data_IF_290840180283
#
_entry.id   IF_290840180283
#
_cell.length_a   1.000
_cell.length_b   1.000
_cell.length_c   1.000
_cell.angle_alpha   90.00
_cell.angle_beta   90.00
_cell.angle_gamma   90.00
#
_symmetry.space_group_name_H-M   'P 1'
#
loop_
_entity.id
_entity.type
_entity.pdbx_description
1 polymer ?
#
# COMPACT_ATOMS: atom_id res chain seq x y z
N UNK A 1 7.37 -6.44 35.63
CA UNK A 1 7.69 -5.97 35.75
C UNK A 1 7.47 -4.28 35.21
N UNK A 2 7.00 -3.36 36.03
CA UNK A 2 6.21 -2.20 35.32
C UNK A 2 7.01 -1.46 34.69
N UNK A 3 7.06 -1.13 33.21
CA UNK A 3 8.09 -0.34 32.20
C UNK A 3 7.83 1.09 32.80
N UNK A 4 7.04 1.84 34.14
CA UNK A 4 7.14 3.23 34.36
C UNK A 4 8.03 3.73 34.75
N UNK A 5 9.14 3.53 34.82
CA UNK A 5 10.18 4.03 35.28
C UNK A 5 11.51 4.43 34.38
N UNK A 6 11.34 4.00 32.89
CA UNK A 6 11.96 4.15 31.47
C UNK A 6 11.57 5.57 31.59
N UNK A 7 12.64 6.90 31.45
CA UNK A 7 11.99 8.47 30.55
C UNK A 7 11.94 7.91 29.20
N UNK A 8 11.59 8.72 28.34
CA UNK A 8 11.23 8.56 26.96
C UNK A 8 11.72 9.69 26.48
N UNK A 9 13.11 8.83 25.77
CA UNK A 9 14.36 9.74 25.45
C UNK A 9 13.51 10.78 24.33
N UNK A 10 14.17 12.09 24.11
CA UNK A 10 13.78 12.44 22.72
C UNK A 10 14.42 11.68 21.33
N UNK A 11 15.69 10.87 21.30
CA UNK A 11 15.89 10.15 20.25
C UNK A 11 14.59 9.29 20.00
N UNK A 12 14.04 8.51 21.05
CA UNK A 12 12.99 7.29 20.99
C UNK A 12 12.06 8.13 19.95
N UNK A 13 11.39 9.56 20.53
CA UNK A 13 10.36 10.29 19.99
C UNK A 13 10.74 10.58 18.46
N UNK A 14 11.66 11.09 18.29
CA UNK A 14 12.32 11.05 16.31
C UNK A 14 12.33 10.20 15.86
N UNK A 15 12.49 8.77 16.39
CA UNK A 15 12.82 7.33 15.92
C UNK A 15 10.93 7.30 15.30
N UNK A 16 10.55 7.24 16.12
CA UNK A 16 8.90 7.33 16.52
C UNK A 16 8.32 7.87 15.16
N UNK A 17 8.77 9.06 15.22
CA UNK A 17 8.39 10.42 14.65
C UNK A 17 8.51 10.05 13.14
N UNK A 18 10.01 9.83 12.46
CA UNK A 18 10.38 9.32 11.21
C UNK A 18 9.74 7.83 10.49
N UNK A 19 9.92 6.88 11.87
CA UNK A 19 8.64 5.89 11.22
C UNK A 19 7.05 6.48 11.04
N UNK A 20 6.59 7.14 11.78
CA UNK A 20 5.11 7.39 11.41
C UNK A 20 5.01 8.00 9.98
N UNK A 21 5.78 8.63 9.85
CA UNK A 21 6.38 9.95 8.95
C UNK A 21 6.18 8.94 7.75
N UNK A 22 7.01 8.09 7.35
CA UNK A 22 7.38 7.24 6.42
C UNK A 22 6.08 6.23 6.32
N UNK A 23 5.03 5.50 7.16
CA UNK A 23 3.79 4.69 6.86
C UNK A 23 2.97 5.29 6.47
N UNK A 24 2.43 7.07 6.70
CA UNK A 24 1.61 7.79 6.84
C UNK A 24 1.51 7.88 5.00
N UNK A 25 2.96 7.92 4.46
CA UNK A 25 2.83 8.04 3.13
C UNK A 25 2.65 6.83 2.19
N UNK A 26 3.48 5.52 2.87
CA UNK A 26 3.29 4.50 1.76
C UNK A 26 1.76 3.60 2.31
N UNK A 27 1.34 3.69 3.24
CA UNK A 27 0.45 2.89 3.71
C UNK A 27 -0.94 3.23 2.61
N UNK A 28 -1.05 4.61 2.23
CA UNK A 28 -2.04 4.78 0.94
C UNK A 28 -1.82 3.96 -0.24
N UNK A 29 -0.44 4.19 -0.43
CA UNK A 29 0.43 3.51 -1.64
C UNK A 29 0.14 2.13 -2.10
N UNK A 30 -0.25 1.18 -0.62
CA UNK A 30 -0.44 0.25 -0.38
C UNK A 30 -1.61 -0.50 -0.17
N UNK A 31 -2.53 0.40 -0.13
CA UNK A 31 -4.09 0.86 -0.14
C UNK A 31 -4.67 0.40 -1.84
N UNK A 32 -4.00 1.45 -2.51
CA UNK A 32 -4.29 1.97 -3.73
C UNK A 32 -3.80 0.47 -4.99
N UNK A 33 -2.64 0.02 -4.43
CA UNK A 33 -1.95 -1.23 -5.08
C UNK A 33 -3.09 -2.42 -5.00
N UNK A 34 -3.40 -2.84 -3.94
CA UNK A 34 -3.99 -3.54 -3.45
C UNK A 34 -5.81 -3.48 -4.39
N UNK A 35 -6.44 -2.06 -4.07
CA UNK A 35 -7.19 -1.92 -4.59
C UNK A 35 -7.73 -2.10 -5.96
N UNK A 36 -6.52 -1.75 -6.93
CA UNK A 36 -6.45 -1.89 -8.09
C UNK A 36 -6.28 -3.49 -8.47
N UNK A 37 -5.69 -4.20 -7.55
CA UNK A 37 -5.68 -5.55 -8.34
C UNK A 37 -7.10 -6.34 -7.67
N UNK A 38 -7.76 -5.39 -6.89
CA UNK A 38 -9.37 -6.28 -6.90
C UNK A 38 -10.16 -5.34 -7.91
N UNK A 39 -9.87 -4.44 -8.34
CA UNK A 39 -10.77 -3.64 -9.50
C UNK A 39 -10.23 -4.68 -10.88
N UNK A 40 -8.97 -4.86 -10.90
CA UNK A 40 -8.52 -5.52 -12.49
C UNK A 40 -8.88 -7.00 -12.21
N UNK A 41 -9.20 -7.50 -11.39
CA UNK A 41 -10.14 -8.89 -11.20
C UNK A 41 -11.44 -9.02 -11.35
N UNK A 42 -12.14 -7.81 -11.18
CA UNK A 42 -13.57 -7.20 -10.78
C UNK A 42 -13.98 -7.39 -12.80
N UNK A 43 -13.05 -6.04 -13.42
CA UNK A 43 -13.14 -5.71 -14.47
C UNK A 43 -12.72 -7.27 -15.62
N UNK A 44 -11.91 -7.94 -15.24
CA UNK A 44 -11.97 -9.74 -15.87
C UNK A 44 -12.75 -10.35 -16.05
N UNK A 45 -13.45 -10.52 -14.76
CA UNK A 45 -14.71 -11.45 -14.47
C UNK A 45 -15.86 -10.49 -15.37
N UNK A 46 -15.73 -9.38 -15.10
CA UNK A 46 -17.25 -8.57 -16.00
C UNK A 46 -17.15 -8.84 -17.61
N UNK A 47 -15.83 -8.78 -17.88
CA UNK A 47 -15.57 -8.95 -19.21
C UNK A 47 -15.82 -10.84 -19.81
N UNK A 48 -15.26 -11.87 -18.84
CA UNK A 48 -15.06 -12.78 -19.53
C UNK A 48 -17.06 -13.32 -19.15
N UNK A 49 -17.67 -12.72 -18.40
CA UNK A 49 -18.85 -12.87 -18.17
C UNK A 49 -19.55 -12.55 -19.27
N UNK A 50 -19.18 -11.44 -19.98
CA UNK A 50 -20.39 -10.49 -21.36
C UNK A 50 -19.82 -11.45 -22.03
N UNK A 51 -18.46 -12.08 -22.68
CA UNK A 51 -18.08 -13.14 -23.71
C UNK A 51 -18.43 -13.84 -23.52
N UNK A 52 -19.37 -14.40 -22.68
CA UNK A 52 -19.79 -15.56 -22.02
C UNK A 52 -21.40 -15.41 -22.86
N UNK A 53 -21.85 -14.70 -21.99
CA UNK A 53 -23.65 -14.30 -22.77
C UNK A 53 -23.80 -13.65 -23.96
N UNK A 54 -22.22 -13.23 -24.61
CA UNK A 54 -22.35 -13.19 -25.87
C UNK A 54 -22.59 -14.21 -26.80
N UNK A 55 -21.51 -15.06 -26.63
CA UNK A 55 -21.60 -16.42 -27.18
C UNK A 55 -22.44 -17.40 -27.12
N UNK A 56 -23.24 -17.28 -25.92
CA UNK A 56 -24.22 -18.81 -25.44
C UNK A 56 -25.25 -18.51 -27.08
N UNK A 57 -25.63 -17.66 -27.12
CA UNK A 57 -27.14 -17.74 -28.33
C UNK A 57 -26.63 -18.26 -29.45
N UNK A 58 -25.57 -17.95 -29.65
CA UNK A 58 -25.13 -18.87 -31.41
C UNK A 58 -25.05 -20.46 -30.87
N UNK A 59 -24.30 -20.74 -29.51
CA UNK A 59 -23.79 -22.13 -29.44
C UNK A 59 -24.98 -23.03 -28.87
N UNK A 60 -25.85 -22.03 -28.44
CA UNK A 60 -26.85 -23.06 -28.29
C UNK A 60 -28.13 -23.56 -29.89
N UNK A 61 -27.25 -23.51 -30.86
CA UNK A 61 -28.01 -23.91 -32.03
C UNK A 61 -27.20 -25.71 -31.80
N UNK A 62 -28.12 -26.09 -32.71
CA UNK A 62 -28.13 -28.08 -32.88
C UNK A 62 -26.56 -28.46 -33.61
N UNK A 63 -26.45 -27.52 -34.20
CA UNK A 63 -25.43 -27.28 -35.10
C UNK A 63 -23.64 -26.94 -34.85
N UNK A 64 -24.06 -26.49 -33.44
CA UNK A 64 -22.77 -26.54 -33.04
C UNK A 64 -21.90 -27.78 -32.09
N UNK A 65 -20.14 -27.50 -32.64
CA UNK A 65 -19.69 -28.98 -32.10
C UNK A 65 -19.34 -28.67 -30.23
N UNK A 66 -19.33 -29.60 -30.37
CA UNK A 66 -19.06 -29.90 -28.58
C UNK A 66 -17.73 -29.46 -27.92
N UNK A 67 -16.86 -28.83 -28.94
CA UNK A 67 -15.22 -28.33 -28.39
C UNK A 67 -16.14 -26.94 -28.42
N UNK A 68 -16.77 -26.12 -29.11
CA UNK A 68 -17.55 -24.72 -28.86
C UNK A 68 -17.93 -24.83 -27.73
N UNK A 69 -18.92 -25.82 -27.17
CA UNK A 69 -19.61 -26.09 -25.87
C UNK A 69 -19.06 -25.83 -24.91
N UNK A 70 -17.49 -26.66 -24.76
CA UNK A 70 -16.50 -26.51 -24.16
C UNK A 70 -15.60 -25.62 -23.83
N UNK A 71 -15.76 -24.65 -24.76
CA UNK A 71 -14.47 -23.59 -24.58
C UNK A 71 -15.73 -22.34 -23.76
N UNK A 72 -17.29 -22.18 -24.12
CA UNK A 72 -18.05 -21.47 -23.36
C UNK A 72 -17.88 -21.48 -22.03
N UNK A 73 -18.25 -23.11 -21.50
CA UNK A 73 -17.86 -23.74 -20.22
C UNK A 73 -16.82 -23.27 -19.38
N UNK A 74 -15.54 -23.14 -20.27
CA UNK A 74 -14.47 -23.22 -19.82
C UNK A 74 -14.07 -21.60 -19.67
N UNK A 75 -14.34 -20.38 -20.34
CA UNK A 75 -14.56 -19.12 -19.93
C UNK A 75 -15.63 -19.04 -18.96
N UNK A 76 -16.86 -19.29 -18.57
CA UNK A 76 -18.18 -19.31 -17.71
C UNK A 76 -16.89 -19.49 -16.29
N UNK A 77 -16.57 -20.72 -16.24
CA UNK A 77 -15.97 -21.22 -15.04
C UNK A 77 -14.32 -20.81 -14.66
N UNK A 78 -14.21 -19.43 -15.78
CA UNK A 78 -12.83 -18.88 -15.51
C UNK A 78 -13.45 -17.83 -14.63
N UNK A 79 -14.39 -17.10 -15.80
CA UNK A 79 -15.44 -15.57 -15.23
C UNK A 79 -15.76 -16.06 -13.53
N UNK A 80 -16.23 -17.24 -13.43
CA UNK A 80 -16.70 -17.66 -11.76
C UNK A 80 -15.26 -17.34 -10.92
N UNK A 81 -14.08 -17.98 -11.24
CA UNK A 81 -12.74 -18.05 -10.51
C UNK A 81 -12.10 -16.35 -10.40
N UNK A 82 -12.14 -15.82 -11.66
CA UNK A 82 -11.85 -14.51 -11.28
C UNK A 82 -12.77 -13.80 -10.62
N UNK A 83 -13.43 -14.03 -10.21
CA UNK A 83 -14.74 -13.24 -9.51
C UNK A 83 -14.57 -13.38 -8.00
N UNK A 84 -14.18 -14.79 -7.59
CA UNK A 84 -13.81 -15.61 -6.27
C UNK A 84 -12.73 -15.02 -5.65
N UNK A 85 -11.32 -14.45 -6.54
CA UNK A 85 -10.18 -14.46 -6.05
C UNK A 85 -10.10 -13.27 -5.43
N UNK A 86 -10.50 -12.10 -5.43
CA UNK A 86 -10.54 -10.97 -4.69
C UNK A 86 -11.17 -10.91 -3.35
N UNK A 87 -12.29 -11.82 -3.27
CA UNK A 87 -13.13 -12.04 -2.16
C UNK A 87 -12.36 -12.90 -1.35
N UNK A 88 -11.95 -13.99 -1.79
CA UNK A 88 -10.64 -14.71 -1.25
C UNK A 88 -9.82 -14.41 -0.56
N UNK A 89 -8.64 -13.58 -1.34
CA UNK A 89 -7.60 -12.69 -1.05
C UNK A 89 -7.60 -11.69 -0.08
N UNK A 90 -9.35 -11.16 0.11
CA UNK A 90 -9.68 -10.44 1.06
C UNK A 90 -9.19 -8.75 0.59
N UNK A 91 -8.79 -8.76 -0.51
CA UNK A 91 -7.81 -7.21 -0.94
C UNK A 91 -8.36 -5.75 -0.34
N UNK A 92 -9.63 -5.93 -0.54
CA UNK A 92 -10.91 -4.81 -0.18
C UNK A 92 -10.55 -4.26 1.41
N UNK A 93 -10.60 -5.41 2.13
CA UNK A 93 -10.84 -5.17 3.82
C UNK A 93 -9.06 -4.87 4.28
N UNK A 94 -8.35 -5.39 3.32
CA UNK A 94 -6.84 -4.77 3.64
C UNK A 94 -5.99 -3.59 3.05
N UNK A 95 -7.13 -2.92 2.11
CA UNK A 95 -6.77 -2.17 1.88
C UNK A 95 -7.80 -1.01 2.84
N UNK A 96 -8.76 -1.62 3.19
CA UNK A 96 -9.47 -0.30 4.23
C UNK A 96 -8.64 -0.17 5.14
N UNK A 97 -8.29 -1.11 6.15
CA UNK A 97 -7.39 -1.59 7.31
C UNK A 97 -5.84 -0.41 6.86
N UNK A 98 -5.41 -0.82 6.01
CA UNK A 98 -4.23 0.25 5.39
C UNK A 98 -5.08 1.81 5.68
N UNK A 99 -5.81 1.98 5.02
CA UNK A 99 -6.42 3.59 5.16
C UNK A 99 -6.50 3.95 6.22
N UNK A 100 -6.93 2.96 7.65
CA UNK A 100 -7.37 3.40 8.85
C UNK A 100 -5.95 3.53 9.34
N UNK A 101 -5.43 2.67 9.91
CA UNK A 101 -4.20 2.72 9.72
C UNK A 101 -3.58 3.86 9.09
N UNK A 102 -3.49 4.32 8.01
CA UNK A 102 -2.60 5.28 7.57
C UNK A 102 -3.20 6.76 8.50
N UNK A 103 -4.61 6.85 8.35
CA UNK A 103 -5.17 7.66 9.47
C UNK A 103 -4.30 8.21 10.62
N UNK A 104 -5.25 6.85 10.95
CA UNK A 104 -4.00 6.64 13.08
C UNK A 104 -3.17 7.60 12.89
N UNK A 105 -1.65 6.49 11.87
CA UNK A 105 -1.14 7.51 11.80
C UNK A 105 -0.24 9.24 11.46
N UNK A 106 -1.36 9.62 10.68
CA UNK A 106 -1.41 10.81 10.47
C UNK A 106 -1.79 11.61 12.01
N UNK A 107 -2.82 11.43 12.84
CA UNK A 107 -2.64 11.90 13.75
C UNK A 107 -1.50 11.44 14.82
N UNK A 108 -0.68 10.73 14.87
CA UNK A 108 0.24 10.17 15.81
C UNK A 108 1.44 11.19 15.42
N UNK A 109 1.51 11.33 14.45
CA UNK A 109 2.91 11.99 13.79
C UNK A 109 2.43 13.33 13.92
N UNK A 110 0.98 13.78 14.17
CA UNK A 110 1.28 15.25 14.91
C UNK A 110 1.71 15.67 16.08
N UNK A 111 0.91 14.81 17.03
CA UNK A 111 1.52 14.45 18.63
C UNK A 111 2.86 14.43 18.54
N UNK A 112 3.66 13.52 17.87
CA UNK A 112 4.81 13.61 17.87
C UNK A 112 6.10 14.79 17.40
N UNK A 113 5.20 15.46 16.08
CA UNK A 113 5.80 16.48 15.94
C UNK A 113 5.76 17.81 17.23
N UNK A 114 4.53 17.90 17.70
CA UNK A 114 4.22 18.85 18.51
C UNK A 114 5.46 18.20 20.07
N UNK A 115 5.61 17.26 20.28
CA UNK A 115 6.66 16.63 21.45
C UNK A 115 8.17 16.74 21.36
N UNK A 116 8.39 16.47 19.44
CA UNK A 116 10.03 16.73 19.28
C UNK A 116 10.21 18.35 19.32
N UNK A 117 9.58 19.35 19.46
CA UNK A 117 9.46 20.82 19.57
C UNK A 117 9.21 21.18 20.92
N UNK A 118 8.48 20.76 21.71
CA UNK A 118 8.24 21.04 22.93
C UNK A 118 10.06 21.54 23.44
N UNK A 119 10.06 22.71 24.27
CA UNK A 119 10.78 22.92 25.14
C UNK A 119 11.10 22.15 26.44
N UNK A 120 10.11 21.85 27.20
CA UNK A 120 10.45 20.75 28.13
C UNK A 120 9.09 19.51 27.73
N UNK A 121 9.50 18.09 27.51
CA UNK A 121 8.79 17.08 27.05
C UNK A 121 8.01 16.75 28.73
N UNK A 122 6.40 16.77 28.84
CA UNK A 122 6.35 16.09 29.20
C UNK A 122 6.20 14.41 29.29
N UNK A 123 6.22 13.90 30.46
CA UNK A 123 7.04 12.22 30.16
C UNK A 123 6.11 11.85 30.51
N UNK A 124 4.30 12.59 30.93
CA UNK A 124 3.40 11.60 31.03
C UNK A 124 3.06 11.40 29.88
N UNK A 125 2.55 12.36 28.65
CA UNK A 125 2.26 12.88 27.58
C UNK A 125 2.90 11.91 27.09
N UNK A 126 4.33 11.92 26.57
CA UNK A 126 5.18 11.07 25.84
C UNK A 126 5.00 10.05 26.04
N UNK A 127 5.21 9.50 27.10
CA UNK A 127 4.53 7.79 27.61
C UNK A 127 3.03 7.22 26.40
N UNK A 128 2.64 8.21 26.83
CA UNK A 128 0.85 7.93 26.11
C UNK A 128 1.01 8.02 24.59
N UNK A 129 1.82 9.13 24.27
CA UNK A 129 1.93 8.79 22.51
C UNK A 129 2.74 7.64 22.09
N UNK A 130 3.78 7.40 22.38
CA UNK A 130 4.56 6.30 22.22
C UNK A 130 4.13 5.06 22.30
N UNK A 131 3.14 5.16 23.54
CA UNK A 131 2.21 3.71 23.49
C UNK A 131 1.53 3.12 22.92
N UNK A 132 0.70 4.44 22.39
CA UNK A 132 0.20 4.55 21.28
C UNK A 132 0.45 4.40 19.72
N UNK A 133 1.50 4.69 19.65
CA UNK A 133 2.61 4.63 18.55
C UNK A 133 2.74 2.80 18.57
N UNK A 134 3.15 2.59 19.38
CA UNK A 134 3.63 1.04 19.48
C UNK A 134 2.39 0.44 19.20
N UNK A 135 0.89 0.72 19.75
CA UNK A 135 -0.05 -0.09 19.62
C UNK A 135 -0.53 -0.23 17.75
N UNK A 136 -0.59 1.30 17.44
CA UNK A 136 -0.80 1.34 15.70
C UNK A 136 0.36 0.71 15.07
N UNK A 137 1.49 0.46 15.59
CA UNK A 137 3.19 -0.45 14.99
C UNK A 137 2.43 -1.78 15.00
N UNK A 138 1.85 -2.35 16.20
CA UNK A 138 1.82 -4.09 15.91
C UNK A 138 0.64 -4.32 15.29
N UNK A 139 -0.35 -3.80 15.62
CA UNK A 139 -1.70 -3.44 14.39
C UNK A 139 -1.00 -3.50 12.46
N UNK A 140 -0.05 -2.36 12.37
CA UNK A 140 0.42 -2.56 11.17
C UNK A 140 1.80 -3.88 10.55
N UNK A 141 2.18 -4.38 11.83
CA UNK A 141 2.64 -5.64 11.63
C UNK A 141 2.11 -6.95 11.19
N UNK A 142 0.69 -6.64 11.44
CA UNK A 142 -0.35 -7.84 11.39
C UNK A 142 -0.72 -7.74 9.85
N UNK A 143 -0.73 -6.66 9.09
CA UNK A 143 -1.09 -6.44 7.95
C UNK A 143 -0.01 -7.39 7.10
N UNK A 144 -0.83 -8.47 6.40
CA UNK A 144 -0.09 -9.51 5.45
C UNK A 144 0.46 -8.39 3.98
N UNK A 145 1.43 -8.82 3.58
CA UNK A 145 2.11 -8.13 2.22
C UNK A 145 2.51 -6.71 2.20
N UNK A 146 2.78 -6.62 3.35
CA UNK A 146 3.47 -4.79 3.46
C UNK A 146 4.65 -5.30 2.78
N UNK A 147 5.15 -4.28 1.72
CA UNK A 147 6.68 -4.07 1.59
C UNK A 147 7.48 -3.94 2.51
N UNK A 148 8.78 -4.02 2.64
CA UNK A 148 10.06 -3.79 3.54
C UNK A 148 10.43 -2.48 3.15
N UNK A 149 10.35 -1.61 4.61
CA UNK A 149 10.66 -0.78 4.60
C UNK A 149 12.33 -0.11 4.26
N UNK A 150 13.06 -1.05 4.45
CA UNK A 150 14.87 -0.84 3.75
C UNK A 150 14.46 -1.22 2.44
N UNK A 151 13.91 -1.70 1.79
CA UNK A 151 13.88 -2.35 0.31
C UNK A 151 13.09 -1.11 -0.57
N UNK A 152 12.57 -0.02 0.14
CA UNK A 152 11.34 1.06 -0.16
C UNK A 152 12.45 2.37 0.15
N UNK A 153 13.50 2.53 1.39
CA UNK A 153 13.98 3.44 1.31
C UNK A 153 15.36 3.49 0.70
N UNK A 154 16.10 2.35 0.09
CA UNK A 154 17.22 2.00 -0.67
C UNK A 154 16.61 2.15 -1.90
N UNK A 155 15.48 1.40 -2.81
CA UNK A 155 15.13 2.26 -3.45
C UNK A 155 14.64 3.75 -3.84
N UNK A 156 14.06 4.26 -3.07
CA UNK A 156 14.17 6.23 -3.46
C UNK A 156 16.12 6.67 -3.11
N UNK A 157 15.99 6.25 -2.29
CA UNK A 157 17.72 6.65 -2.43
C UNK A 157 18.52 6.38 -3.40
N UNK A 158 18.46 5.37 -4.33
CA UNK A 158 19.38 5.38 -5.75
C UNK A 158 18.40 5.86 -6.36
N UNK A 159 16.91 6.39 -6.62
CA UNK A 159 16.23 7.03 -7.80
C UNK A 159 16.79 8.41 -7.09
N UNK A 160 16.75 8.86 -6.23
CA UNK A 160 17.20 10.24 -5.77
C UNK A 160 18.78 10.55 -6.00
N UNK A 161 19.79 9.11 -6.24
CA UNK A 161 21.12 9.59 -6.67
C UNK A 161 21.28 9.46 -7.93
N UNK A 162 20.29 8.49 -8.96
CA UNK A 162 20.06 8.71 -10.60
C UNK A 162 19.89 10.45 -10.59
N UNK A 163 18.57 10.72 -10.29
CA UNK A 163 17.81 12.06 -10.30
C UNK A 163 19.16 13.53 -10.70
N UNK A 164 19.77 13.16 -9.09
CA UNK A 164 20.90 14.76 -8.46
C UNK A 164 22.09 14.31 -10.16
N UNK A 165 21.95 13.07 -10.51
CA UNK A 165 23.83 12.48 -11.67
C UNK A 165 23.28 13.61 -12.34
N UNK A 166 21.54 13.11 -13.26
CA UNK A 166 20.85 13.58 -14.52
C UNK A 166 20.89 15.62 -14.78
N UNK A 167 20.76 15.60 -13.37
CA UNK A 167 20.64 17.30 -12.84
C UNK A 167 21.80 17.54 -13.10
N UNK A 168 22.65 17.47 -12.72
CA UNK A 168 24.53 17.73 -12.75
C UNK A 168 24.71 17.49 -14.53
N UNK A 169 24.43 16.60 -14.82
CA UNK A 169 24.83 16.17 -16.39
C UNK A 169 23.92 17.39 -17.21
N UNK A 170 22.57 18.14 -16.84
CA UNK A 170 21.52 18.87 -17.32
C UNK A 170 22.45 20.53 -17.27
N UNK A 171 23.19 20.18 -16.18
CA UNK A 171 23.72 21.54 -16.07
C UNK A 171 24.70 21.97 -16.32
N UNK A 172 25.78 21.26 -16.23
CA UNK A 172 26.86 21.11 -17.27
C UNK A 172 26.79 21.32 -18.83
N UNK A 173 26.05 20.87 -19.27
CA UNK A 173 25.59 20.95 -20.21
C UNK A 173 25.07 22.31 -20.88
N UNK A 174 24.44 23.07 -20.06
CA UNK A 174 23.78 24.33 -20.31
C UNK A 174 24.85 25.35 -20.15
N UNK A 175 26.40 24.84 -19.39
CA UNK A 175 27.11 25.68 -19.38
C UNK A 175 28.19 25.69 -20.51
N UNK A 176 27.94 24.47 -21.30
CA UNK A 176 29.08 24.66 -22.38
C UNK A 176 28.93 25.89 -23.35
N UNK A 177 29.89 26.54 -23.48
CA UNK A 177 29.84 28.17 -24.58
C UNK A 177 29.69 27.24 -25.83
N UNK A 178 28.89 27.90 -26.29
CA UNK A 178 28.01 27.83 -27.77
C UNK A 178 29.43 28.71 -28.67
N UNK A 179 29.39 27.70 -29.75
CA UNK A 179 31.11 28.57 -30.83
C UNK A 179 30.61 29.76 -30.95
#
# INVERSE_FOLDING_TARGET
>A
MNPQGVPVSAERIRNCLRSASFWVNELPRYADRQQQRADSWAILAGVLASLTSLAIFPILTETSTPFEKAIVSAVALMAAICALIPRVKNYAELAGQARELSSRYGGITGDLVDLAHATAVDQEQARAVVTEFETIKEKKDALRGLPDRDSIELRQAETARRLAAEAAKAAKASEAPTP
#
